data_IF_197551763888
#
_entry.id   IF_197551763888
#
_cell.length_a   1.000
_cell.length_b   1.000
_cell.length_c   1.000
_cell.angle_alpha   90.00
_cell.angle_beta   90.00
_cell.angle_gamma   90.00
#
_symmetry.space_group_name_H-M   'P 1'
#
loop_
_entity.id
_entity.type
_entity.pdbx_description
1 polymer ?
#
# COMPACT_ATOMS: atom_id res chain seq x y z
N UNK A 1 3.88 -23.90 -1.55
CA UNK A 1 3.48 -23.25 -0.25
C UNK A 1 2.75 -22.11 -0.62
N UNK A 2 1.41 -21.94 0.65
CA UNK A 2 1.00 -20.44 -0.17
C UNK A 2 0.87 -19.78 1.08
N UNK A 3 0.12 -18.26 1.17
CA UNK A 3 -0.12 -17.89 2.09
C UNK A 3 -1.38 -16.32 2.11
N UNK A 4 -2.20 -16.92 3.08
CA UNK A 4 -3.38 -15.38 2.48
C UNK A 4 -3.43 -14.41 3.36
N UNK A 5 -3.50 -13.10 2.08
CA UNK A 5 -3.21 -11.97 2.56
C UNK A 5 -4.98 -11.48 2.56
N UNK A 6 -5.26 -10.47 3.57
CA UNK A 6 -6.18 -10.31 4.26
C UNK A 6 -6.57 -8.54 4.23
N UNK A 7 -7.62 -7.77 3.41
CA UNK A 7 -7.84 -6.59 3.80
C UNK A 7 -8.80 -6.24 4.76
N UNK A 8 -9.06 -5.95 5.73
CA UNK A 8 -10.44 -5.73 6.31
C UNK A 8 -11.31 -4.28 6.06
N UNK A 9 -12.22 -4.47 5.22
CA UNK A 9 -13.28 -3.61 4.61
C UNK A 9 -13.98 -2.97 6.49
N UNK A 10 -13.51 -1.48 6.41
CA UNK A 10 -14.04 -0.58 7.63
C UNK A 10 -15.37 -0.94 7.93
N UNK A 11 -16.53 -0.98 6.82
CA UNK A 11 -17.95 -0.99 6.65
C UNK A 11 -18.59 -2.32 7.23
N UNK A 12 -18.32 -3.67 6.93
CA UNK A 12 -18.64 -4.89 7.25
C UNK A 12 -17.38 -5.52 8.21
N UNK A 13 -16.61 -5.30 8.29
CA UNK A 13 -15.69 -6.04 8.96
C UNK A 13 -15.12 -7.27 8.25
N UNK A 14 -15.40 -7.36 7.38
CA UNK A 14 -15.16 -8.93 6.55
C UNK A 14 -13.96 -8.68 5.60
N UNK A 15 -13.16 -9.28 5.95
CA UNK A 15 -11.46 -9.10 5.49
C UNK A 15 -11.79 -9.44 3.46
N UNK A 16 -11.34 -8.95 2.53
CA UNK A 16 -11.15 -9.53 0.93
C UNK A 16 -9.88 -9.76 1.07
N UNK A 17 -10.03 -11.24 0.97
CA UNK A 17 -8.60 -12.58 1.00
C UNK A 17 -7.88 -12.51 -0.68
N UNK A 18 -6.96 -12.91 -0.40
CA UNK A 18 -6.32 -13.32 -1.63
C UNK A 18 -5.05 -14.15 -1.34
N UNK A 19 -5.33 -15.55 -1.52
CA UNK A 19 -4.20 -16.68 -1.45
C UNK A 19 -2.72 -16.45 -2.73
N UNK A 20 -1.68 -16.52 -2.42
CA UNK A 20 -0.71 -16.24 -2.71
C UNK A 20 0.39 -17.40 -2.76
N UNK A 21 0.61 -17.75 -4.13
CA UNK A 21 1.10 -19.24 -4.50
C UNK A 21 2.58 -18.63 -4.35
N UNK A 22 3.41 -19.11 -3.10
CA UNK A 22 4.90 -18.68 -3.16
C UNK A 22 5.34 -19.82 -4.22
N UNK A 23 5.91 -19.46 -5.41
CA UNK A 23 6.67 -20.34 -6.53
C UNK A 23 8.22 -20.47 -6.03
N UNK A 24 8.72 -19.00 -5.72
CA UNK A 24 10.25 -19.19 -5.85
C UNK A 24 10.44 -18.03 -4.43
N UNK A 25 11.59 -18.04 -3.48
CA UNK A 25 11.59 -16.84 -2.24
C UNK A 25 11.90 -15.44 -2.98
N UNK A 26 12.35 -15.52 -4.14
CA UNK A 26 12.95 -14.36 -4.29
C UNK A 26 11.53 -13.64 -5.02
N UNK A 27 10.83 -13.84 -5.48
CA UNK A 27 9.58 -13.34 -5.94
C UNK A 27 8.13 -12.94 -4.94
N UNK A 28 8.73 -13.55 -3.53
CA UNK A 28 8.25 -13.05 -2.13
C UNK A 28 7.22 -11.88 -2.92
N UNK A 29 7.70 -10.68 -2.47
CA UNK A 29 7.58 -9.71 -2.75
C UNK A 29 6.63 -8.85 -3.81
N UNK A 30 7.28 -9.34 -4.68
CA UNK A 30 6.49 -8.68 -6.25
C UNK A 30 5.40 -8.94 -6.15
N UNK A 31 5.21 -10.79 -5.72
CA UNK A 31 3.95 -11.54 -5.78
C UNK A 31 2.36 -10.94 -4.65
N UNK A 32 3.36 -10.26 -3.20
CA UNK A 32 2.45 -9.48 -2.49
C UNK A 32 1.98 -8.68 -2.97
N UNK A 33 2.97 -7.50 -3.64
CA UNK A 33 2.48 -6.80 -4.28
C UNK A 33 1.14 -6.36 -5.09
N UNK A 34 1.40 -7.35 -5.94
CA UNK A 34 0.55 -7.75 -7.21
C UNK A 34 -0.97 -8.00 -6.57
N UNK A 35 -0.96 -8.86 -5.20
CA UNK A 35 -1.99 -9.52 -4.88
C UNK A 35 -2.50 -8.15 -3.66
N UNK A 36 -1.62 -7.64 -3.39
CA UNK A 36 -1.95 -6.42 -2.25
C UNK A 36 -2.90 -5.37 -3.80
N UNK A 37 -2.37 -4.61 -4.99
CA UNK A 37 -3.08 -4.19 -6.12
C UNK A 37 -4.55 -4.53 -5.96
N UNK A 38 -4.19 -5.92 -6.41
CA UNK A 38 -5.69 -6.73 -6.68
C UNK A 38 -6.60 -6.62 -5.79
N UNK A 39 -6.00 -6.94 -4.58
CA UNK A 39 -7.41 -6.46 -3.80
C UNK A 39 -7.91 -5.24 -3.26
N UNK A 40 -6.85 -4.15 -3.36
CA UNK A 40 -7.12 -2.85 -3.47
C UNK A 40 -7.98 -2.48 -4.89
N UNK A 41 -7.77 -2.88 -5.39
CA UNK A 41 -8.44 -2.57 -7.05
C UNK A 41 -7.99 -1.32 -7.44
N UNK A 42 -8.52 -0.57 -8.78
CA UNK A 42 -8.20 0.78 -9.68
C UNK A 42 -8.05 1.84 -8.37
N UNK A 43 -9.18 1.60 -7.50
CA UNK A 43 -9.13 2.84 -6.79
C UNK A 43 -8.23 2.90 -5.96
N UNK A 44 -7.41 1.85 -5.32
CA UNK A 44 -6.15 1.51 -4.71
C UNK A 44 -4.98 2.46 -5.00
N UNK A 45 -5.10 2.46 -6.54
CA UNK A 45 -4.02 2.89 -7.01
C UNK A 45 -3.72 4.77 -7.09
N UNK A 46 -5.13 5.23 -6.72
CA UNK A 46 -5.31 6.58 -6.57
C UNK A 46 -5.87 6.88 -5.12
N UNK A 47 -5.76 6.11 -4.26
CA UNK A 47 -5.81 6.38 -2.94
C UNK A 47 -4.62 7.20 -2.42
N UNK A 48 -5.24 8.02 -1.75
CA UNK A 48 -4.15 8.46 -0.48
C UNK A 48 -3.38 7.88 0.74
N UNK A 49 -4.13 6.69 1.16
CA UNK A 49 -3.97 5.27 1.69
C UNK A 49 -2.42 4.67 1.02
N UNK A 50 -1.85 4.28 1.84
CA UNK A 50 -0.92 3.32 1.70
C UNK A 50 -1.14 2.42 2.59
N UNK A 51 0.10 1.63 2.57
CA UNK A 51 0.48 0.12 3.55
C UNK A 51 1.10 0.55 4.67
N UNK A 52 0.84 0.86 5.87
CA UNK A 52 1.32 1.54 7.38
C UNK A 52 2.24 0.39 7.80
N UNK A 53 1.65 -0.87 7.92
CA UNK A 53 2.01 -2.42 8.16
C UNK A 53 1.25 -3.38 8.03
N UNK A 54 1.63 -4.87 8.95
CA UNK A 54 0.79 -5.98 8.23
C UNK A 54 0.43 -5.93 10.10
N UNK A 55 -0.90 -6.83 10.05
CA UNK A 55 -1.27 -7.63 11.41
C UNK A 55 -1.58 -8.98 11.14
N UNK A 56 -1.77 -9.93 11.83
CA UNK A 56 -1.92 -11.25 11.88
C UNK A 56 -3.71 -11.43 12.62
N UNK A 57 -4.42 -12.05 12.22
CA UNK A 57 -5.77 -12.65 12.12
C UNK A 57 -5.92 -13.72 11.72
N UNK A 58 -6.82 -14.61 12.54
CA UNK A 58 -7.36 -15.97 12.86
C UNK A 58 -8.60 -15.98 11.44
N UNK A 59 -8.64 -16.72 10.48
CA UNK A 59 -9.73 -17.16 9.84
C UNK A 59 -10.38 -18.20 9.77
N UNK A 60 -11.15 -18.73 10.36
CA UNK A 60 -12.49 -19.70 10.96
C UNK A 60 -12.84 -20.38 9.34
N UNK A 61 -12.20 -21.48 9.03
CA UNK A 61 -12.90 -22.40 7.42
C UNK A 61 -14.05 -22.35 7.51
N UNK A 62 -14.93 -22.43 8.56
CA UNK A 62 -16.70 -23.01 8.72
C UNK A 62 -17.53 -21.93 8.94
N UNK A 63 -16.93 -20.84 9.50
CA UNK A 63 -17.70 -20.18 10.19
C UNK A 63 -17.10 -18.37 9.34
N UNK A 64 -18.03 -17.41 8.97
CA UNK A 64 -17.56 -16.04 8.01
C UNK A 64 -16.88 -15.07 9.25
N UNK A 65 -16.27 -16.17 10.53
CA UNK A 65 -15.88 -15.38 11.45
C UNK A 65 -14.23 -14.90 11.24
N UNK A 66 -14.04 -13.39 11.42
CA UNK A 66 -12.66 -13.41 11.46
C UNK A 66 -11.97 -12.79 12.61
N UNK A 67 -11.35 -13.29 13.32
CA UNK A 67 -10.59 -12.58 13.98
C UNK A 67 -9.60 -12.16 14.69
N UNK A 68 -9.11 -11.09 14.91
CA UNK A 68 -8.04 -9.98 14.76
C UNK A 68 -7.36 -10.43 15.57
N UNK A 69 -6.22 -10.88 16.08
CA UNK A 69 -5.13 -11.50 17.37
C UNK A 69 -4.73 -9.97 18.12
N UNK A 70 -4.74 -9.95 19.52
CA UNK A 70 -3.60 -8.99 19.92
C UNK A 70 -2.79 -9.63 20.23
N UNK A 71 -1.54 -8.60 19.29
CA UNK A 71 -0.30 -9.00 18.93
C UNK A 71 0.62 -8.78 20.17
N UNK A 72 1.43 -9.57 20.42
CA UNK A 72 2.45 -9.48 22.08
C UNK A 72 3.88 -8.35 21.32
N UNK A 73 4.54 -7.97 22.03
CA UNK A 73 5.65 -6.71 21.90
C UNK A 73 6.57 -7.27 20.18
N UNK A 74 7.08 -9.07 20.63
CA UNK A 74 7.90 -9.25 19.69
C UNK A 74 7.36 -9.56 18.76
N UNK A 75 6.28 -10.29 18.63
CA UNK A 75 5.11 -10.65 16.92
C UNK A 75 5.21 -9.24 16.03
N UNK A 76 4.83 -7.71 16.84
CA UNK A 76 4.76 -6.61 16.86
C UNK A 76 6.08 -6.06 16.06
N UNK A 77 7.36 -6.45 16.63
CA UNK A 77 8.37 -6.36 16.16
C UNK A 77 8.91 -6.81 14.69
N UNK A 78 8.51 -8.20 14.44
CA UNK A 78 8.69 -9.48 13.58
C UNK A 78 7.63 -8.26 12.36
N UNK A 79 6.50 -8.32 12.43
CA UNK A 79 5.92 -7.63 11.61
C UNK A 79 6.34 -6.44 11.09
N UNK A 80 6.64 -5.44 12.13
CA UNK A 80 7.44 -4.38 11.62
C UNK A 80 8.86 -4.22 10.56
N UNK A 81 9.73 -5.50 10.87
CA UNK A 81 10.94 -5.81 10.69
C UNK A 81 10.04 -6.32 9.19
N UNK A 82 9.12 -7.19 8.95
CA UNK A 82 8.58 -7.63 7.74
C UNK A 82 8.26 -6.67 6.85
N UNK A 83 7.35 -5.71 7.40
CA UNK A 83 7.43 -4.34 6.83
C UNK A 83 7.89 -3.88 5.91
N UNK A 84 9.52 -3.85 6.85
CA UNK A 84 10.30 -2.84 6.71
C UNK A 84 11.38 -3.58 5.25
N UNK A 85 11.46 -5.00 5.70
CA UNK A 85 11.77 -5.85 4.30
C UNK A 85 11.05 -5.64 3.26
N UNK A 86 9.04 -5.59 3.19
CA UNK A 86 8.51 -5.51 2.27
C UNK A 86 8.88 -4.16 0.82
N UNK A 87 8.99 -2.86 2.31
CA UNK A 87 9.20 -1.61 1.41
C UNK A 87 11.01 -1.58 0.67
N UNK A 88 11.63 -2.32 1.06
CA UNK A 88 13.17 -2.40 0.13
C UNK A 88 13.23 -2.96 -0.98
N UNK A 89 13.71 -1.68 -1.30
CA UNK A 89 14.02 -2.01 -3.21
C UNK A 89 14.73 -3.35 -3.55
N UNK A 90 15.92 -3.43 -2.64
CA UNK A 90 16.58 -4.52 -3.12
C UNK A 90 17.17 -5.24 -1.22
N UNK A 91 17.08 -6.68 -1.92
CA UNK A 91 17.39 -8.07 -0.47
C UNK A 91 18.20 -8.64 -1.44
N UNK A 92 19.13 -9.45 -0.22
CA UNK A 92 19.63 -10.62 -0.92
C UNK A 92 18.55 -11.91 -0.84
N UNK A 93 18.88 -12.53 -1.43
CA UNK A 93 18.04 -14.12 -1.61
C UNK A 93 17.77 -14.75 -0.33
N UNK A 94 18.82 -14.72 0.36
CA UNK A 94 18.37 -15.34 2.14
C UNK A 94 17.50 -14.95 2.58
N UNK A 95 17.34 -13.77 2.88
CA UNK A 95 16.38 -13.03 3.79
C UNK A 95 14.98 -13.45 3.32
N UNK A 96 14.71 -13.74 1.61
CA UNK A 96 13.50 -13.81 1.08
C UNK A 96 13.25 -15.23 1.96
N UNK A 97 14.18 -16.66 1.67
CA UNK A 97 14.04 -17.83 2.38
C UNK A 97 13.07 -17.73 3.51
N UNK A 98 14.33 -16.95 4.82
CA UNK A 98 13.49 -16.66 6.17
C UNK A 98 12.49 -16.43 6.14
N UNK A 99 11.92 -15.29 5.08
CA UNK A 99 10.84 -14.37 5.11
C UNK A 99 9.31 -15.37 4.77
N UNK A 100 10.01 -16.63 3.66
CA UNK A 100 9.01 -17.69 2.92
C UNK A 100 9.09 -18.52 4.18
N UNK A 101 9.67 -19.07 4.71
CA UNK A 101 9.67 -20.14 6.26
C UNK A 101 9.20 -19.32 7.17
N UNK A 102 9.14 -18.33 7.63
CA UNK A 102 8.34 -17.72 8.28
C UNK A 102 7.13 -17.65 8.30
N UNK A 103 6.56 -17.33 7.16
CA UNK A 103 5.10 -17.06 6.43
C UNK A 103 4.68 -18.55 6.39
N UNK A 104 4.89 -19.59 6.45
CA UNK A 104 4.75 -20.98 6.20
C UNK A 104 4.32 -21.72 7.75
N UNK A 105 5.28 -21.23 8.43
CA UNK A 105 4.99 -21.58 9.92
C UNK A 105 3.63 -20.87 10.28
N UNK A 106 3.57 -19.92 9.80
CA UNK A 106 1.53 -19.43 9.90
C UNK A 106 0.77 -20.06 10.13
N UNK A 107 1.05 -20.93 8.64
CA UNK A 107 -0.24 -21.74 8.67
C UNK A 107 -0.17 -23.35 9.10
N UNK A 108 0.58 -23.58 10.40
CA UNK A 108 1.17 -24.64 10.58
C UNK A 108 1.75 -25.64 9.61
N UNK A 109 2.29 -25.07 8.82
CA UNK A 109 2.93 -25.89 7.82
C UNK A 109 2.11 -26.12 6.66
N UNK A 110 1.08 -26.43 7.34
CA UNK A 110 -0.42 -26.95 6.06
C UNK A 110 -0.27 -26.61 4.59
N UNK A 111 -0.49 -27.23 3.88
CA UNK A 111 -0.63 -27.10 2.43
C UNK A 111 -1.88 -27.41 1.85
N UNK A 112 -2.51 -27.31 2.70
CA UNK A 112 -4.03 -27.44 2.61
C UNK A 112 -4.96 -26.22 3.21
N UNK A 113 -5.46 -24.82 1.92
CA UNK A 113 -6.40 -23.83 2.95
C UNK A 113 -7.55 -23.87 3.70
N UNK A 114 -8.21 -25.04 3.49
CA UNK A 114 -9.20 -25.77 4.46
C UNK A 114 -8.77 -26.20 6.05
N UNK A 115 -7.59 -26.72 5.86
CA UNK A 115 -7.36 -27.68 7.40
C UNK A 115 -6.47 -26.69 8.44
N UNK A 116 -7.56 -26.17 9.63
CA UNK A 116 -7.37 -26.04 10.85
C UNK A 116 -7.75 -24.14 11.09
N UNK A 117 -7.17 -23.90 12.13
CA UNK A 117 -7.26 -22.71 12.76
C UNK A 117 -6.10 -21.61 12.12
N UNK A 118 -6.09 -21.28 11.28
CA UNK A 118 -5.32 -20.87 10.02
C UNK A 118 -4.79 -18.99 10.20
N UNK A 119 -3.74 -18.83 10.43
CA UNK A 119 -2.97 -17.50 10.16
C UNK A 119 -2.97 -17.28 9.49
N UNK A 120 -3.10 -15.87 8.93
CA UNK A 120 -3.79 -14.96 7.88
C UNK A 120 -3.10 -13.61 7.93
N UNK A 121 -2.20 -13.34 6.80
CA UNK A 121 -1.42 -11.67 7.20
C UNK A 121 -3.20 -10.65 6.98
N UNK A 122 -2.95 -9.42 7.88
CA UNK A 122 -3.92 -8.57 7.48
C UNK A 122 -2.99 -7.42 6.96
N UNK A 123 -3.47 -6.65 5.99
CA UNK A 123 -2.74 -5.43 5.54
C UNK A 123 -3.54 -4.41 6.06
N UNK A 124 -2.53 -3.63 6.71
CA UNK A 124 -3.04 -2.13 7.65
C UNK A 124 -2.92 -0.59 6.70
N UNK A 125 -3.97 -0.07 5.98
CA UNK A 125 -4.22 0.61 5.38
C UNK A 125 -3.71 2.21 6.11
N UNK A 126 -3.09 3.29 6.07
CA UNK A 126 -2.91 4.44 6.95
C UNK A 126 -3.00 5.63 5.26
N UNK A 127 -2.80 6.53 6.40
CA UNK A 127 -2.72 8.04 5.38
C UNK A 127 -0.92 8.13 5.38
N UNK A 128 -0.84 8.34 3.36
CA UNK A 128 0.59 8.11 3.24
C UNK A 128 0.93 9.89 3.06
N UNK A 129 1.50 10.30 4.45
CA UNK A 129 2.28 11.79 3.75
C UNK A 129 2.70 11.86 2.78
N UNK A 130 3.89 11.31 1.99
CA UNK A 130 4.05 11.59 0.83
C UNK A 130 3.17 11.18 -0.68
N UNK A 131 2.23 10.37 -0.16
CA UNK A 131 1.05 10.86 -1.13
C UNK A 131 0.30 12.08 -1.03
N UNK A 132 -0.06 12.50 -0.12
CA UNK A 132 -0.82 13.64 0.58
C UNK A 132 -0.24 14.67 -0.06
N UNK A 133 1.26 15.18 0.47
CA UNK A 133 1.67 16.32 -0.22
C UNK A 133 1.90 15.93 -1.61
N UNK A 134 2.28 15.07 -2.42
CA UNK A 134 1.91 15.00 -3.91
C UNK A 134 1.00 15.54 -4.47
N UNK A 135 -0.44 14.81 -3.82
CA UNK A 135 -1.66 15.95 -4.07
C UNK A 135 -1.34 17.16 -4.16
N UNK A 136 -0.97 17.51 -2.45
CA UNK A 136 -1.52 19.30 -2.51
C UNK A 136 0.24 19.93 -2.70
N UNK A 137 0.93 19.37 -3.66
CA UNK A 137 2.03 20.36 -3.78
C UNK A 137 1.91 21.02 -5.87
N UNK A 138 1.34 19.39 -6.13
CA UNK A 138 0.78 19.29 -7.74
C UNK A 138 0.40 20.68 -8.31
N UNK A 139 -1.10 20.96 -7.55
CA UNK A 139 -1.34 22.27 -8.09
C UNK A 139 -0.35 23.47 -8.21
N UNK A 140 0.01 23.72 -7.19
CA UNK A 140 0.81 24.79 -6.70
C UNK A 140 2.11 24.89 -7.79
N UNK A 141 3.06 23.25 -7.77
CA UNK A 141 3.78 23.69 -8.77
C UNK A 141 3.37 23.40 -10.29
N UNK A 142 2.63 23.29 -10.29
CA UNK A 142 1.74 23.38 -11.85
C UNK A 142 1.57 24.47 -12.38
N UNK A 143 0.69 25.74 -11.42
CA UNK A 143 0.36 26.86 -11.37
C UNK A 143 1.37 27.87 -11.49
N UNK A 144 2.80 27.37 -10.91
CA UNK A 144 3.79 27.78 -11.16
C UNK A 144 4.66 28.01 -12.36
N UNK A 145 5.10 26.93 -12.64
CA UNK A 145 5.19 26.33 -14.11
C UNK A 145 4.39 27.19 -14.97
N UNK A 146 3.13 27.07 -14.96
CA UNK A 146 2.40 27.62 -16.38
C UNK A 146 2.58 29.03 -16.53
N UNK A 147 2.44 29.66 -14.78
CA UNK A 147 2.42 31.19 -15.00
C UNK A 147 4.45 31.90 -15.66
N UNK A 148 5.26 30.58 -15.59
CA UNK A 148 6.53 30.93 -16.23
C UNK A 148 6.64 30.86 -16.97
N UNK A 149 5.94 29.43 -17.76
CA UNK A 149 5.74 29.01 -19.49
C UNK A 149 5.32 30.25 -20.24
N UNK A 150 4.07 30.67 -19.15
CA UNK A 150 3.22 31.94 -20.19
C UNK A 150 3.79 33.20 -20.18
N UNK A 151 4.70 33.82 -18.97
CA UNK A 151 5.44 34.59 -18.79
C UNK A 151 6.31 34.53 -19.70
N UNK A 152 7.18 33.80 -19.99
CA UNK A 152 8.18 33.36 -20.89
C UNK A 152 8.23 33.66 -22.33
N UNK A 153 7.02 33.86 -22.87
CA UNK A 153 6.53 34.20 -24.56
C UNK A 153 6.81 36.12 -24.54
N UNK A 154 5.98 36.82 -23.64
CA UNK A 154 6.81 38.02 -23.82
C UNK A 154 6.89 39.24 -22.13
N UNK A 155 8.35 38.61 -21.91
CA UNK A 155 8.46 39.63 -20.72
C UNK A 155 7.97 41.33 -20.27
N UNK A 156 7.75 41.79 -21.66
CA UNK A 156 7.45 43.16 -21.74
C UNK A 156 6.43 43.79 -21.64
N UNK A 157 5.32 42.56 -21.75
CA UNK A 157 3.90 43.28 -21.78
C UNK A 157 2.94 42.91 -20.27
N UNK A 158 2.61 43.82 -20.10
CA UNK A 158 2.02 43.73 -18.50
C UNK A 158 1.01 43.05 -18.49
N UNK A 159 0.09 42.81 -19.46
CA UNK A 159 -1.41 42.35 -19.73
C UNK A 159 -0.83 40.94 -19.99
N UNK A 160 0.46 40.49 -20.79
CA UNK A 160 0.52 38.94 -20.76
C UNK A 160 1.35 38.50 -19.43
N UNK A 161 1.54 39.53 -18.51
CA UNK A 161 2.25 39.13 -16.98
C UNK A 161 0.45 38.46 -16.13
N UNK A 162 0.08 39.68 -16.10
CA UNK A 162 -1.22 39.98 -15.49
C UNK A 162 -2.01 38.46 -15.99
N UNK A 163 -2.40 38.13 -16.97
CA UNK A 163 -3.01 36.78 -17.62
C UNK A 163 -2.31 35.66 -17.30
N UNK A 164 -1.13 35.34 -16.71
CA UNK A 164 -0.03 34.53 -16.89
C UNK A 164 -0.46 33.94 -15.45
N UNK A 165 0.26 35.12 -14.35
CA UNK A 165 -1.10 34.85 -13.14
C UNK A 165 -2.14 34.87 -12.46
N UNK A 166 -2.73 35.31 -13.28
CA UNK A 166 -4.42 34.50 -12.86
C UNK A 166 -4.43 33.40 -13.49
N UNK A 167 -4.09 32.96 -14.46
CA UNK A 167 -4.43 31.35 -14.63
C UNK A 167 -3.73 30.83 -13.84
N UNK A 168 -2.26 31.13 -13.47
CA UNK A 168 -1.29 30.32 -12.67
C UNK A 168 -2.37 30.32 -11.20
N UNK A 169 -2.87 31.45 -10.82
CA UNK A 169 -3.84 31.77 -9.36
C UNK A 169 -5.23 30.52 -9.92
N UNK A 170 -5.96 30.52 -10.72
CA UNK A 170 -7.00 29.39 -10.69
C UNK A 170 -6.82 28.44 -10.84
N UNK A 171 -5.39 27.87 -11.40
CA UNK A 171 -4.94 26.70 -11.21
C UNK A 171 -4.86 26.32 -9.59
N UNK A 172 -4.17 26.99 -9.15
CA UNK A 172 -3.99 26.26 -7.53
C UNK A 172 -4.81 26.30 -6.85
N UNK A 173 -5.73 26.96 -7.03
CA UNK A 173 -7.37 27.44 -6.43
C UNK A 173 -8.15 25.73 -6.99
N UNK A 174 -8.61 25.88 -8.01
CA UNK A 174 -9.48 24.70 -8.69
C UNK A 174 -8.99 23.31 -8.26
N UNK A 175 -7.36 23.59 -8.20
CA UNK A 175 -7.20 22.04 -7.89
C UNK A 175 -6.55 21.96 -6.07
N UNK A 176 -6.87 22.78 -4.99
CA UNK A 176 -6.80 22.54 -3.69
C UNK A 176 -8.57 22.46 -3.16
#
# INVERSE_FOLDING_TARGET
>A
QYVVIGLFSKVNGVPSERLIKIKEASGLFRSMWWAIVSLRGVGGVFSLKDIKGFGIYKCHPYIPLHTRLAIDATSSRTLTDFFHAYKSYSRPDNVNEEWVSWLTHLNNDSSNPVEGDMLSLEIILGWSVPRISIVVLTPVLLSFAIGMWLNSKDWSDATTIQTAWSVASYIATAGA
#
